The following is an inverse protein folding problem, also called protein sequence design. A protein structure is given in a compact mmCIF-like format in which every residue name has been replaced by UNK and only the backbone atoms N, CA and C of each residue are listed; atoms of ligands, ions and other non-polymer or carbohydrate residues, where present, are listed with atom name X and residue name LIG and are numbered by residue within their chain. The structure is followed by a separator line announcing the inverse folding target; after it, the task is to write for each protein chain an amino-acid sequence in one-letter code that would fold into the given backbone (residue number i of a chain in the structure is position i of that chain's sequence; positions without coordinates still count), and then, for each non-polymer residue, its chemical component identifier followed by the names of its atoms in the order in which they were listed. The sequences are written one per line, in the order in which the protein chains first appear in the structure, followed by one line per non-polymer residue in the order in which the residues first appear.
data_IF_952087041376
#
_entry.id   IF_952087041376
#
_cell.length_a   1.000
_cell.length_b   1.000
_cell.length_c   1.000
_cell.angle_alpha   90.00
_cell.angle_beta   90.00
_cell.angle_gamma   90.00
#
_symmetry.space_group_name_H-M   'P 1'
#
loop_
_entity.id
_entity.type
_entity.pdbx_description
1 polymer ?
#
# COMPACT_ATOMS: atom_id res chain seq x y z
N UNK A 1 -11.46 -17.84 9.14
CA UNK A 1 -12.42 -17.19 7.74
C UNK A 1 -11.29 -17.65 6.32
N UNK A 2 -11.50 -17.49 5.19
CA UNK A 2 -10.96 -17.10 3.97
C UNK A 2 -11.20 -16.65 3.49
N UNK A 3 -9.98 -16.24 2.60
CA UNK A 3 -10.12 -15.02 1.39
C UNK A 3 -8.87 -14.74 0.58
N UNK A 4 -9.26 -14.67 -0.40
CA UNK A 4 -8.35 -15.21 -1.70
C UNK A 4 -7.79 -16.69 -1.63
N UNK A 5 -8.42 -17.55 -0.81
CA UNK A 5 -7.75 -18.92 -0.38
C UNK A 5 -7.05 -18.70 0.28
N UNK A 6 -6.70 -18.21 1.22
CA UNK A 6 -5.72 -17.90 2.50
C UNK A 6 -6.81 -18.13 3.18
N UNK A 7 -6.23 -18.77 4.30
CA UNK A 7 -6.63 -19.26 5.77
C UNK A 7 -6.47 -18.13 6.89
N UNK A 8 -7.32 -17.19 7.37
CA UNK A 8 -6.93 -16.43 8.76
C UNK A 8 -7.31 -17.12 10.10
N UNK A 9 -6.76 -16.94 11.05
CA UNK A 9 -7.18 -17.68 12.36
C UNK A 9 -7.42 -16.10 13.43
N UNK A 10 -7.35 -15.10 12.98
CA UNK A 10 -7.29 -13.59 13.47
C UNK A 10 -9.15 -13.49 13.30
N UNK A 11 -9.55 -12.61 14.39
CA UNK A 11 -11.29 -12.24 14.20
C UNK A 11 -10.95 -11.22 13.14
N UNK A 12 -12.18 -10.58 12.55
CA UNK A 12 -12.68 -10.04 11.38
C UNK A 12 -11.91 -8.99 11.52
N UNK A 13 -12.35 -8.38 12.75
CA UNK A 13 -11.56 -6.52 13.35
C UNK A 13 -10.38 -6.21 13.27
N UNK A 14 -9.33 -7.28 13.05
CA UNK A 14 -7.75 -7.71 12.87
C UNK A 14 -7.55 -7.80 11.60
N UNK A 15 -8.49 -7.61 10.86
CA UNK A 15 -8.30 -8.21 8.93
C UNK A 15 -9.09 -7.00 8.62
N UNK A 16 -9.21 -6.22 8.99
CA UNK A 16 -9.83 -4.90 8.49
C UNK A 16 -8.69 -4.28 8.88
N UNK A 17 -8.54 -2.54 8.38
CA UNK A 17 -7.68 -1.53 8.82
C UNK A 17 -8.37 -0.39 9.58
N UNK A 18 -8.60 -0.45 11.13
CA UNK A 18 -9.20 0.39 11.79
C UNK A 18 -8.57 1.65 12.24
N UNK A 19 -9.11 2.55 13.12
CA UNK A 19 -8.72 3.52 13.59
C UNK A 19 -7.68 2.96 14.87
N UNK A 20 -8.28 1.98 15.23
CA UNK A 20 -8.16 1.29 16.81
C UNK A 20 -6.80 0.20 16.25
N UNK A 21 -6.73 -0.55 15.21
CA UNK A 21 -5.55 -1.17 15.08
C UNK A 21 -4.53 -0.30 14.31
N UNK A 22 -4.26 0.81 13.82
CA UNK A 22 -4.04 1.31 12.74
C UNK A 22 -1.95 1.69 13.21
N UNK A 23 -2.18 2.16 14.78
CA UNK A 23 -0.95 2.19 15.38
C UNK A 23 -0.70 0.97 15.76
N UNK A 24 0.38 0.08 15.72
CA UNK A 24 0.73 -1.08 16.17
C UNK A 24 1.72 -0.95 17.57
N UNK A 25 1.49 -1.32 18.56
CA UNK A 25 2.21 -1.68 19.73
C UNK A 25 2.48 -2.90 19.88
N UNK A 26 3.80 -3.38 20.51
CA UNK A 26 4.41 -4.62 20.84
C UNK A 26 3.54 -5.14 22.17
N UNK A 27 3.61 -6.69 22.74
CA UNK A 27 3.03 -6.92 23.73
C UNK A 27 3.55 -6.16 24.91
N UNK A 28 4.39 -5.32 24.96
CA UNK A 28 5.33 -4.83 26.26
C UNK A 28 4.76 -3.40 26.23
N UNK A 29 3.65 -2.80 24.86
CA UNK A 29 3.47 -1.70 24.55
C UNK A 29 4.15 -0.39 24.05
N UNK A 30 5.20 -0.72 23.52
CA UNK A 30 6.44 -0.01 23.08
C UNK A 30 5.97 -0.17 21.58
N UNK A 31 5.84 1.29 20.63
CA UNK A 31 6.51 1.35 19.60
C UNK A 31 7.29 0.46 18.71
N UNK A 32 7.40 0.28 17.85
CA UNK A 32 8.57 -0.27 16.89
C UNK A 32 9.22 0.87 16.44
N UNK A 33 10.17 1.27 16.15
CA UNK A 33 11.16 1.92 15.84
C UNK A 33 12.22 1.64 14.93
N UNK A 34 12.01 2.02 13.42
CA UNK A 34 13.29 1.59 12.47
C UNK A 34 14.08 2.57 12.46
N UNK A 35 14.20 3.41 12.68
CA UNK A 35 15.47 4.60 12.44
C UNK A 35 16.10 4.64 13.64
N UNK A 36 15.76 4.55 14.76
CA UNK A 36 16.18 4.41 16.05
C UNK A 36 16.33 5.73 16.58
N UNK A 37 16.54 5.80 17.03
CA UNK A 37 16.60 7.60 17.93
C UNK A 37 16.29 7.64 19.69
N UNK A 38 16.20 8.49 20.13
CA UNK A 38 15.95 8.96 21.72
C UNK A 38 14.51 9.62 21.61
N UNK A 39 13.06 8.82 21.75
CA UNK A 39 11.96 9.38 21.73
C UNK A 39 11.36 9.62 23.03
N UNK A 40 11.37 11.33 23.27
CA UNK A 40 10.17 11.61 25.05
C UNK A 40 9.06 10.94 24.97
N UNK A 41 8.73 10.95 25.69
CA UNK A 41 7.34 10.77 25.90
C UNK A 41 6.17 11.33 25.38
N UNK A 42 7.07 12.76 25.55
CA UNK A 42 6.01 13.85 24.33
C UNK A 42 6.26 13.98 22.77
N UNK A 43 7.34 13.46 22.77
CA UNK A 43 7.89 13.27 21.33
C UNK A 43 6.67 12.04 20.63
N UNK A 44 6.59 11.05 21.52
CA UNK A 44 5.19 9.68 20.97
C UNK A 44 4.35 10.37 20.83
N UNK A 45 3.69 11.26 22.16
CA UNK A 45 2.34 11.81 22.24
C UNK A 45 2.51 12.57 20.73
N UNK A 46 2.92 13.36 20.87
CA UNK A 46 2.88 14.43 19.03
C UNK A 46 2.48 13.63 17.72
N UNK A 47 3.60 13.26 17.68
CA UNK A 47 3.35 11.74 16.68
C UNK A 47 2.42 10.83 16.40
N UNK A 48 1.83 10.50 17.72
CA UNK A 48 0.31 9.62 17.63
C UNK A 48 -0.33 10.36 17.64
N UNK A 49 -0.55 11.55 17.88
CA UNK A 49 -1.75 12.38 17.27
C UNK A 49 -1.36 12.69 16.31
N UNK A 50 -0.18 12.92 15.27
CA UNK A 50 -0.10 13.59 14.08
C UNK A 50 -0.69 11.93 13.01
N UNK A 51 -0.18 10.91 13.32
CA UNK A 51 -0.41 9.88 12.92
C UNK A 51 -2.05 9.44 12.81
N UNK A 52 -2.71 9.44 13.83
CA UNK A 52 -4.03 9.83 14.19
C UNK A 52 -4.60 10.62 13.49
N UNK A 53 -4.12 11.99 12.75
CA UNK A 53 -4.95 13.23 11.97
C UNK A 53 -4.98 12.61 10.72
N UNK A 54 -3.19 12.07 10.46
CA UNK A 54 -3.22 11.52 9.26
C UNK A 54 -4.24 10.40 8.86
N UNK A 55 -4.66 9.70 9.48
CA UNK A 55 -5.41 8.73 9.22
C UNK A 55 -6.93 9.11 8.89
N UNK A 56 -7.09 10.29 10.23
CA UNK A 56 -8.62 10.64 9.87
C UNK A 56 -8.82 11.38 8.42
N UNK A 57 -7.77 12.47 7.83
CA UNK A 57 -7.67 12.86 7.02
C UNK A 57 -7.78 12.02 5.81
N UNK A 58 -6.97 10.72 5.46
CA UNK A 58 -7.26 9.57 4.14
C UNK A 58 -8.39 9.23 5.00
N UNK A 59 -9.08 9.16 5.28
CA UNK A 59 -10.50 8.19 5.74
C UNK A 59 -11.49 9.33 4.95
N UNK A 60 -11.61 10.63 5.29
CA UNK A 60 -12.17 11.36 5.10
C UNK A 60 -12.04 11.69 3.40
N UNK A 61 -10.63 11.70 2.61
CA UNK A 61 -10.43 11.99 1.61
C UNK A 61 -10.48 10.53 0.66
N UNK A 62 -10.92 9.21 0.87
CA UNK A 62 -11.39 8.05 0.58
C UNK A 62 -12.91 8.32 0.43
N UNK A 63 -13.72 8.93 1.36
CA UNK A 63 -14.95 8.55 1.35
C UNK A 63 -15.50 9.96 0.15
N UNK A 64 -14.73 11.10 0.10
CA UNK A 64 -14.81 11.94 -0.93
C UNK A 64 -14.55 11.54 -2.75
N UNK A 65 -13.89 10.70 -2.70
CA UNK A 65 -13.44 10.02 -4.10
C UNK A 65 -14.50 9.21 -4.61
N UNK A 66 -14.73 9.52 -5.53
CA UNK A 66 -15.85 9.17 -7.22
C UNK A 66 -15.50 7.77 -7.04
N UNK A 67 -17.06 6.44 -6.95
CA UNK A 67 -16.59 5.10 -7.14
C UNK A 67 -16.81 5.00 -8.53
N UNK A 68 -17.66 5.69 -9.58
CA UNK A 68 -17.49 5.30 -10.83
C UNK A 68 -16.26 5.91 -11.60
N UNK A 69 -15.88 6.30 -11.02
CA UNK A 69 -14.57 7.08 -11.72
C UNK A 69 -13.24 5.64 -11.51
N UNK A 70 -13.26 5.73 -10.78
CA UNK A 70 -12.63 5.08 -9.57
C UNK A 70 -12.32 3.60 -10.23
N UNK A 71 -13.99 2.62 -10.23
CA UNK A 71 -13.78 1.62 -11.46
C UNK A 71 -13.88 1.45 -12.96
N UNK A 72 -14.24 2.86 -13.60
CA UNK A 72 -13.46 2.94 -14.99
C UNK A 72 -11.97 3.57 -14.65
N UNK A 73 -11.12 3.32 -14.08
CA UNK A 73 -9.49 3.51 -13.76
C UNK A 73 -9.26 1.75 -13.67
N UNK A 74 -9.71 0.97 -12.92
CA UNK A 74 -9.83 -0.55 -13.38
C UNK A 74 -10.18 -1.12 -14.21
N UNK A 75 -11.06 -0.69 -14.91
CA UNK A 75 -11.48 -1.30 -16.51
C UNK A 75 -10.05 -0.53 -17.34
N UNK A 76 -9.94 0.83 -17.40
CA UNK A 76 -9.01 1.25 -18.63
C UNK A 76 -7.61 0.14 -17.89
N UNK A 77 -7.38 0.20 -16.88
CA UNK A 77 -6.23 -0.71 -16.33
C UNK A 77 -6.40 -2.14 -17.19
N UNK A 78 -7.01 -2.47 -16.81
CA UNK A 78 -7.07 -4.03 -17.63
C UNK A 78 -7.55 -3.96 -19.34
N UNK A 79 -7.78 -2.98 -19.77
CA UNK A 79 -7.99 -2.57 -21.46
C UNK A 79 -6.60 -2.67 -21.99
N UNK A 80 -5.82 -1.53 -21.35
CA UNK A 80 -4.58 -1.06 -21.78
C UNK A 80 -3.54 -2.07 -21.56
N UNK A 81 -3.78 -3.07 -20.15
CA UNK A 81 -2.77 -3.87 -20.04
C UNK A 81 -3.36 -5.63 -19.78
N UNK A 82 -3.70 -5.95 -20.76
CA UNK A 82 -4.73 -7.15 -21.10
C UNK A 82 -4.28 -8.64 -20.33
N UNK A 83 -3.07 -8.51 -20.11
CA UNK A 83 -1.87 -9.17 -19.55
C UNK A 83 -2.11 -9.60 -17.94
N UNK A 84 -2.66 -8.06 -17.75
CA UNK A 84 -2.95 -8.19 -15.64
C UNK A 84 -4.28 -8.55 -15.60
N UNK A 85 -4.41 -9.89 -15.41
CA UNK A 85 -5.26 -10.51 -15.03
C UNK A 85 -5.68 -10.49 -13.64
N UNK A 86 -7.10 -10.39 -13.51
CA UNK A 86 -7.75 -10.19 -11.97
C UNK A 86 -7.97 -12.12 -11.65
N UNK A 87 -7.35 -12.24 -10.37
CA UNK A 87 -7.34 -13.44 -9.47
C UNK A 87 -8.15 -14.02 -8.52
N UNK A 88 -8.81 -14.83 -7.94
CA UNK A 88 -10.06 -14.88 -6.56
C UNK A 88 -9.25 -16.15 -6.42
N UNK A 89 -8.10 -16.29 -6.14
CA UNK A 89 -7.05 -17.24 -5.35
C UNK A 89 -5.78 -17.13 -5.60
N UNK A 90 -5.12 -16.54 -4.26
CA UNK A 90 -3.98 -16.03 -4.23
C UNK A 90 -3.08 -17.27 -4.07
N UNK A 91 -3.44 -18.35 -3.84
CA UNK A 91 -2.91 -19.81 -3.15
C UNK A 91 -2.42 -20.33 -4.78
N UNK A 92 -3.10 -20.34 -5.97
CA UNK A 92 -2.68 -20.41 -7.44
C UNK A 92 -1.20 -19.85 -7.82
N UNK A 93 -1.03 -18.67 -7.30
CA UNK A 93 0.29 -18.07 -7.33
C UNK A 93 1.59 -17.66 -6.87
N UNK A 94 1.71 -18.53 -6.08
CA UNK A 94 3.21 -19.62 -5.49
C UNK A 94 4.45 -19.48 -6.33
N UNK A 95 4.11 -20.29 -7.45
CA UNK A 95 5.42 -19.90 -8.11
C UNK A 95 5.63 -19.08 -9.29
N UNK A 96 4.97 -17.68 -9.22
CA UNK A 96 4.82 -16.77 -10.20
C UNK A 96 5.02 -15.34 -9.80
N UNK A 97 5.61 -14.91 -10.58
CA UNK A 97 6.45 -13.64 -9.91
C UNK A 97 6.15 -12.53 -11.00
N UNK A 98 6.31 -11.06 -10.65
CA UNK A 98 6.34 -10.00 -11.70
C UNK A 98 5.52 -8.58 -11.32
N UNK A 99 4.08 -8.00 -11.58
CA UNK A 99 3.56 -7.02 -11.32
C UNK A 99 2.21 -7.29 -10.48
N UNK A 100 1.78 -6.79 -9.26
CA UNK A 100 0.26 -6.85 -8.99
C UNK A 100 -0.16 -5.66 -8.41
N UNK A 101 -1.73 -5.72 -8.61
CA UNK A 101 -2.04 -4.35 -8.04
C UNK A 101 -3.35 -5.01 -6.88
N UNK A 102 -2.68 -4.47 -5.69
CA UNK A 102 -4.00 -4.30 -4.65
C UNK A 102 -4.98 -3.56 -4.53
N UNK A 103 -6.46 -3.43 -4.56
CA UNK A 103 -7.75 -2.81 -4.91
C UNK A 103 -8.16 -3.34 -3.99
N UNK A 104 -8.57 -1.44 -3.48
CA UNK A 104 -9.05 -1.33 -1.96
C UNK A 104 -10.09 -0.76 -2.12
N UNK A 105 -11.25 -1.34 -2.22
CA UNK A 105 -12.68 -0.80 -3.12
C UNK A 105 -13.08 0.36 -2.21
N UNK A 106 -12.69 -0.22 -0.90
CA UNK A 106 -14.17 0.56 0.03
C UNK A 106 -13.08 1.98 0.24
N UNK A 107 -11.55 2.23 0.13
CA UNK A 107 -10.59 2.89 -0.22
C UNK A 107 -10.55 3.60 -1.47
N UNK A 108 -11.20 3.35 -2.52
CA UNK A 108 -10.70 3.64 -3.81
C UNK A 108 -9.60 3.87 -4.21
N UNK A 109 -8.44 3.17 -3.45
CA UNK A 109 -7.21 3.15 -4.05
C UNK A 109 -6.71 2.19 -4.65
N UNK A 110 -5.65 2.25 -5.54
CA UNK A 110 -4.95 1.11 -5.91
C UNK A 110 -3.32 1.02 -5.69
N UNK A 111 -2.68 -0.55 -5.21
CA UNK A 111 -2.10 -0.13 -5.43
C UNK A 111 -0.79 -0.91 -5.88
N UNK A 112 0.06 -0.11 -6.43
CA UNK A 112 0.54 -0.98 -7.51
C UNK A 112 2.45 -1.53 -6.84
N UNK A 113 2.49 -2.93 -6.88
CA UNK A 113 3.79 -3.15 -6.29
C UNK A 113 4.52 -4.31 -7.32
N UNK A 114 5.72 -4.92 -7.19
CA UNK A 114 6.69 -5.53 -7.71
C UNK A 114 6.77 -6.86 -7.02
N UNK A 115 7.34 -8.22 -7.31
CA UNK A 115 8.17 -9.24 -6.88
C UNK A 115 8.77 -10.06 -7.72
N UNK A 116 10.04 -10.48 -7.03
CA UNK A 116 10.86 -11.50 -7.55
C UNK A 116 10.87 -13.22 -7.09
N UNK A 117 10.27 -12.85 -6.14
CA UNK A 117 10.07 -14.14 -5.12
C UNK A 117 8.75 -15.06 -5.86
N UNK A 118 7.09 -14.64 -5.21
CA UNK A 118 6.31 -14.84 -5.77
C UNK A 118 5.49 -13.67 -5.51
N UNK A 119 4.19 -13.71 -6.31
CA UNK A 119 2.76 -13.16 -5.75
C UNK A 119 2.00 -13.33 -4.07
N UNK A 120 2.49 -14.41 -4.29
CA UNK A 120 1.51 -15.22 -2.65
C UNK A 120 1.82 -14.58 -1.46
N UNK A 121 3.80 -14.38 -1.60
CA UNK A 121 3.94 -14.41 -0.20
C UNK A 121 4.78 -13.01 -0.16
N UNK A 122 4.78 -11.82 -1.29
CA UNK A 122 4.43 -10.74 -1.50
C UNK A 122 3.18 -9.67 -1.01
N UNK A 123 1.84 -10.53 -1.26
CA UNK A 123 0.77 -9.72 -1.07
C UNK A 123 0.44 -10.34 0.21
N UNK A 124 0.58 -11.10 0.84
CA UNK A 124 0.64 -11.90 1.85
C UNK A 124 1.25 -11.13 3.08
N UNK A 125 2.51 -10.56 3.02
CA UNK A 125 3.59 -9.99 3.70
C UNK A 125 2.82 -8.25 4.11
N UNK A 126 2.57 -7.91 2.82
CA UNK A 126 1.48 -6.79 3.08
C UNK A 126 0.62 -7.06 4.16
N UNK A 127 -0.48 -7.34 3.70
CA UNK A 127 -1.31 -8.05 5.04
C UNK A 127 -1.26 -8.26 6.52
N UNK A 128 0.01 -8.75 6.29
CA UNK A 128 0.59 -9.42 7.48
C UNK A 128 1.66 -8.34 8.64
N UNK A 129 2.41 -7.56 8.03
CA UNK A 129 3.11 -6.50 8.28
C UNK A 129 2.51 -5.33 8.90
N UNK A 130 3.23 -5.07 9.89
CA UNK A 130 2.65 -3.74 10.92
C UNK A 130 3.94 -2.80 10.47
N UNK A 131 3.33 -1.48 10.05
CA UNK A 131 4.11 -0.08 10.10
C UNK A 131 5.15 0.11 11.00
N UNK A 132 6.33 0.33 10.99
CA UNK A 132 6.77 0.82 12.24
C UNK A 132 6.59 2.51 12.63
N UNK A 133 6.17 2.88 13.64
CA UNK A 133 5.44 3.66 14.20
C UNK A 133 5.97 5.43 13.36
N UNK A 134 7.52 5.30 13.38
CA UNK A 134 8.28 6.35 13.02
C UNK A 134 8.24 6.12 11.27
N UNK A 135 7.46 5.56 10.47
CA UNK A 135 7.57 5.39 9.14
C UNK A 135 6.07 5.47 8.82
N UNK A 136 4.93 5.79 9.63
CA UNK A 136 3.64 5.97 9.21
C UNK A 136 3.57 7.27 8.67
N UNK A 137 4.00 8.50 9.04
CA UNK A 137 3.99 9.40 8.20
C UNK A 137 5.42 9.38 7.10
N UNK A 138 5.37 9.81 5.88
CA UNK A 138 5.95 10.29 5.13
C UNK A 138 6.11 11.66 4.41
N UNK A 139 6.90 12.68 4.93
CA UNK A 139 6.57 14.26 4.62
C UNK A 139 5.48 14.54 5.62
N UNK A 140 5.09 15.84 5.08
CA UNK A 140 4.16 16.30 5.44
C UNK A 140 2.93 15.43 5.98
N UNK A 141 2.74 15.16 7.14
CA UNK A 141 1.40 14.31 7.95
C UNK A 141 0.22 15.16 7.02
N UNK A 142 -0.14 16.09 6.41
CA UNK A 142 -1.24 16.48 5.95
C UNK A 142 -1.73 15.92 4.49
N UNK A 143 -0.73 15.67 3.70
CA UNK A 143 -0.29 14.85 2.61
C UNK A 143 0.35 13.57 2.45
N UNK A 144 0.61 13.00 3.48
CA UNK A 144 1.11 10.99 3.20
C UNK A 144 0.00 10.38 3.21
N UNK A 145 0.30 9.86 2.24
CA UNK A 145 -0.90 8.46 2.40
C UNK A 145 -0.63 7.76 3.20
N UNK A 146 -1.49 6.94 3.46
CA UNK A 146 -1.13 5.74 4.61
C UNK A 146 -0.55 4.55 3.52
N UNK A 147 0.64 4.06 4.29
CA UNK A 147 1.33 2.91 3.97
C UNK A 147 0.51 1.61 3.41
N UNK A 148 0.56 1.24 2.80
CA UNK A 148 -0.32 -0.32 2.21
C UNK A 148 -0.05 -1.36 3.08
N UNK A 149 0.97 -1.49 3.68
CA UNK A 149 1.21 -1.90 4.45
C UNK A 149 0.63 -1.94 6.06
N UNK A 150 -0.38 -0.83 6.07
CA UNK A 150 -1.43 -0.62 7.23
C UNK A 150 -3.09 -1.42 6.97
N UNK A 151 -2.95 -1.31 5.52
CA UNK A 151 -4.29 -2.27 5.48
C UNK A 151 -4.00 -3.80 5.42
N UNK A 152 -4.81 -4.50 5.83
CA UNK A 152 -4.75 -5.76 5.98
C UNK A 152 -5.55 -6.45 5.19
N UNK A 153 -5.55 -7.93 5.36
CA UNK A 153 -6.31 -8.88 4.50
C UNK A 153 -7.46 -8.09 3.98
N UNK A 154 -8.46 -7.92 4.38
CA UNK A 154 -9.54 -7.78 3.88
C UNK A 154 -9.80 -6.19 3.53
N UNK A 155 -9.52 -5.60 3.42
CA UNK A 155 -9.50 -4.11 3.27
C UNK A 155 -8.72 -4.76 1.22
N UNK A 156 -8.44 -5.62 1.21
CA UNK A 156 -8.21 -6.28 -0.52
C UNK A 156 -9.00 -7.06 -1.03
N UNK A 157 -9.71 -6.53 -1.89
CA UNK A 157 -11.02 -6.84 -2.50
C UNK A 157 -11.26 -7.36 -3.58
N UNK A 158 -10.18 -6.40 -4.43
CA UNK A 158 -9.32 -7.61 -5.94
C UNK A 158 -7.63 -7.69 -5.79
N UNK A 159 -7.29 -8.51 -6.61
CA UNK A 159 -6.16 -8.89 -6.76
C UNK A 159 -6.03 -8.91 -8.47
N UNK A 160 -5.51 -7.77 -9.28
CA UNK A 160 -4.53 -7.95 -10.50
C UNK A 160 -2.80 -8.74 -10.46
N UNK A 161 -2.78 -9.23 -11.34
CA UNK A 161 -1.50 -10.12 -11.37
C UNK A 161 -0.92 -9.77 -12.85
N UNK A 162 0.47 -9.78 -13.37
CA UNK A 162 1.13 -9.56 -14.35
C UNK A 162 2.21 -9.90 -14.63
N UNK A 163 2.39 -11.54 -14.56
CA UNK A 163 3.17 -12.26 -14.67
C UNK A 163 4.21 -12.13 -15.46
N UNK A 164 5.74 -12.01 -15.13
CA UNK A 164 6.58 -11.27 -16.11
C UNK A 164 8.09 -12.25 -15.79
N UNK A 165 7.60 -13.62 -16.00
CA UNK A 165 8.60 -14.99 -15.45
C UNK A 165 9.28 -14.41 -17.30
N UNK A 166 11.01 -14.61 -16.80
CA UNK A 166 11.90 -14.77 -17.90
C UNK A 166 12.28 -12.98 -17.96
N UNK A 167 11.34 -12.04 -17.65
CA UNK A 167 12.21 -10.85 -17.37
C UNK A 167 12.95 -10.34 -16.55
N UNK A 168 13.86 -9.52 -17.17
CA UNK A 168 15.11 -8.90 -15.88
C UNK A 168 14.19 -7.95 -15.16
N UNK A 169 15.48 -7.64 -14.37
CA UNK A 169 14.82 -6.55 -12.87
C UNK A 169 14.44 -5.16 -13.35
N UNK A 170 15.16 -5.03 -14.44
CA UNK A 170 15.15 -3.31 -15.28
C UNK A 170 13.92 -3.63 -15.86
N UNK A 171 13.62 -4.21 -16.61
CA UNK A 171 12.18 -4.31 -17.62
C UNK A 171 11.28 -4.69 -16.76
N UNK A 172 11.23 -5.37 -15.42
CA UNK A 172 10.02 -5.42 -14.73
C UNK A 172 9.66 -3.79 -13.61
N UNK A 173 10.70 -3.24 -13.75
CA UNK A 173 10.76 -1.67 -13.21
C UNK A 173 10.46 -0.63 -13.84
N UNK A 174 10.88 -1.21 -14.92
CA UNK A 174 10.03 -0.30 -16.28
C UNK A 174 8.21 -0.43 -16.50
N UNK A 175 7.80 -1.67 -16.58
CA UNK A 175 6.59 -2.28 -16.54
C UNK A 175 5.94 -1.35 -14.70
N UNK A 176 6.26 -1.54 -14.25
CA UNK A 176 5.57 -1.12 -12.70
C UNK A 176 5.80 0.56 -12.74
N UNK A 177 6.76 0.85 -13.16
CA UNK A 177 6.59 2.85 -13.02
C UNK A 177 5.63 3.33 -14.20
N UNK A 178 5.12 2.59 -15.43
CA UNK A 178 4.48 3.13 -16.63
C UNK A 178 3.08 2.70 -15.88
N UNK A 179 2.60 0.84 -15.30
CA UNK A 179 1.12 0.94 -14.45
C UNK A 179 1.32 2.01 -13.63
N UNK A 180 2.07 2.43 -12.46
CA UNK A 180 1.99 3.31 -11.73
C UNK A 180 2.02 5.16 -12.02
N UNK A 181 2.31 4.95 -13.59
CA UNK A 181 2.05 6.48 -13.68
C UNK A 181 0.55 6.80 -14.76
N UNK A 182 -0.01 5.48 -15.36
CA UNK A 182 -1.16 4.92 -16.26
C UNK A 182 -2.23 5.60 -14.93
N UNK A 183 -2.15 5.33 -13.40
CA UNK A 183 -3.39 5.86 -12.56
C UNK A 183 -3.47 6.88 -11.85
N UNK A 184 -4.58 7.61 -12.25
CA UNK A 184 -5.06 8.94 -11.54
C UNK A 184 -4.21 8.60 -10.13
N UNK A 185 -3.73 9.67 -9.70
CA UNK A 185 -3.23 10.32 -8.73
C UNK A 185 -4.10 10.18 -7.58
N UNK A 186 -5.29 10.25 -7.71
CA UNK A 186 -6.12 10.29 -6.12
C UNK A 186 -6.48 8.91 -6.04
N UNK A 187 -6.28 8.00 -7.11
CA UNK A 187 -6.56 6.74 -6.94
C UNK A 187 -5.15 5.67 -6.56
N UNK A 188 -4.55 6.48 -6.10
CA UNK A 188 -2.93 5.56 -6.45
C UNK A 188 -2.35 5.27 -4.91
N UNK A 189 -2.77 4.36 -4.31
CA UNK A 189 -1.61 4.24 -3.12
C UNK A 189 -0.47 4.48 -2.66
N UNK A 190 0.12 3.83 -3.83
CA UNK A 190 1.38 4.07 -3.71
C UNK A 190 2.44 5.71 -3.37
N UNK A 191 3.35 5.55 -2.48
CA UNK A 191 4.20 6.60 -1.71
C UNK A 191 5.33 7.13 -2.46
N UNK A 192 5.54 6.09 -3.67
CA UNK A 192 6.84 6.30 -3.99
C UNK A 192 6.52 6.00 -5.43
N UNK A 193 7.20 6.67 -6.76
CA UNK A 193 7.17 5.95 -7.90
C UNK A 193 7.88 4.55 -7.99
N UNK A 194 7.34 3.88 -8.91
CA UNK A 194 8.28 2.78 -8.97
C UNK A 194 9.86 2.43 -8.51
N UNK A 195 10.29 1.25 -7.79
CA UNK A 195 11.17 1.60 -6.53
C UNK A 195 12.72 2.03 -7.26
N UNK A 196 13.40 2.80 -6.99
CA UNK A 196 14.63 2.84 -7.20
C UNK A 196 14.98 4.16 -6.53
N UNK A 197 14.84 3.94 -5.40
CA UNK A 197 15.50 4.56 -4.02
C UNK A 197 16.76 3.42 -3.55
N UNK A 198 18.13 3.99 -4.34
CA UNK A 198 19.50 4.01 -4.31
C UNK A 198 19.35 4.63 -2.45
N UNK A 199 19.30 4.00 -1.59
CA UNK A 199 19.34 4.97 -0.42
C UNK A 199 20.83 5.11 0.03
N UNK A 200 21.85 5.11 -1.16
CA UNK A 200 22.86 5.79 -0.96
C UNK A 200 22.58 7.27 -2.21
N UNK A 201 23.00 8.29 -0.94
CA UNK A 201 23.47 9.48 -1.47
C UNK A 201 22.15 10.12 -0.98
N UNK A 202 22.31 11.36 -0.11
CA UNK A 202 21.67 12.43 -0.62
C UNK A 202 20.50 13.10 -0.99
N UNK A 203 18.85 12.72 -0.13
CA UNK A 203 17.89 13.07 -0.29
C UNK A 203 17.73 14.41 -1.81
N UNK A 204 17.72 13.84 -2.49
CA UNK A 204 16.44 14.59 -4.15
C UNK A 204 14.96 14.72 -3.55
N UNK A 205 14.37 15.97 -2.97
CA UNK A 205 12.92 15.68 -2.71
C UNK A 205 11.94 15.43 -3.93
N UNK A 206 12.60 15.26 -5.43
CA UNK A 206 11.87 15.23 -6.29
C UNK A 206 11.37 13.62 -6.88
N UNK A 207 10.82 12.79 -5.99
CA UNK A 207 10.46 11.24 -6.86
C UNK A 207 9.70 10.67 -5.69
N UNK A 208 8.87 11.84 -5.28
CA UNK A 208 7.81 11.23 -4.77
C UNK A 208 6.57 11.50 -5.45
N UNK A 209 5.87 10.13 -5.97
CA UNK A 209 4.62 10.28 -6.42
C UNK A 209 3.44 11.68 -5.98
N UNK A 210 3.61 12.30 -6.93
CA UNK A 210 3.10 13.66 -6.57
C UNK A 210 2.19 13.82 -5.27
N UNK A 211 2.47 14.63 -4.62
CA UNK A 211 2.05 14.84 -2.84
C UNK A 211 0.39 14.95 -2.87
N UNK A 212 -0.35 14.31 -3.07
CA UNK A 212 -1.79 14.33 -3.21
C UNK A 212 -2.27 16.05 -2.67
N UNK A 213 -2.49 16.64 -3.55
CA UNK A 213 -3.10 17.82 -3.66
C UNK A 213 -4.23 17.94 -3.33
N UNK A 214 -4.42 17.73 -2.30
CA UNK A 214 -5.65 17.78 -1.55
C UNK A 214 -6.40 19.26 -0.91
N UNK A 215 -7.05 20.02 -2.12
CA UNK A 215 -7.60 20.90 -2.02
C UNK A 215 -8.95 20.74 -1.25
N UNK A 216 -9.14 20.68 0.05
CA UNK A 216 -10.24 20.46 0.83
C UNK A 216 -10.56 22.96 1.12
#
# INVERSE_FOLDING_TARGET
MIHFGCSFKKDEADLLLSRENYLYKKRNGEYPLRFGGIWTADDIAEHEQICLDNFDLNMLFYDQLDGVQFDNQIERLKFEFPDFVEITDLTQEKERYGIYAMILDEYKQIYIGKTRKNFFYRIKKHWSDNVEFDRLIFGDWRKSKLPIDSFKALDTTRILVMPLEGYSEEDILIVEQVLVESIDEVFLANRLSGGSIQWSNRLTPYMCSKVKFRNL
#
